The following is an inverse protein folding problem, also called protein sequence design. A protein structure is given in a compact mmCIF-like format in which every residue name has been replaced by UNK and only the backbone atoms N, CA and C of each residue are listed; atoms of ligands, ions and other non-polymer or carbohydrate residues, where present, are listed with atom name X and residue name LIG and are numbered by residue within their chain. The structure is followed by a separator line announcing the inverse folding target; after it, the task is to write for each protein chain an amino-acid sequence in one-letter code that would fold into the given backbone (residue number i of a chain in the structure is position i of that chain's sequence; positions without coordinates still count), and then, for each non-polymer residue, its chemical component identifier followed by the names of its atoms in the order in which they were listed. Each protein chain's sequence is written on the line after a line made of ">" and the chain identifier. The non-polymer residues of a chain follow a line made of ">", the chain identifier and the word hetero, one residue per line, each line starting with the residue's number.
data_IF_416684033720
#
_entry.id   IF_416684033720
#
_cell.length_a   1.000
_cell.length_b   1.000
_cell.length_c   1.000
_cell.angle_alpha   90.00
_cell.angle_beta   90.00
_cell.angle_gamma   90.00
#
_symmetry.space_group_name_H-M   'P 1'
#
loop_
_entity.id
_entity.type
_entity.pdbx_description
1 polymer ?
#
# COMPACT_ATOMS: atom_id res chain seq x y z
N UNK A 1 -6.28 28.65 31.40
CA UNK A 1 -6.10 27.45 31.98
C UNK A 1 -6.43 26.67 30.75
N UNK A 2 -5.63 26.21 30.20
CA UNK A 2 -5.40 25.05 28.68
C UNK A 2 -6.19 23.86 29.81
N UNK A 3 -7.39 23.09 29.19
CA UNK A 3 -7.67 21.82 29.57
C UNK A 3 -6.89 20.85 29.23
N UNK A 4 -5.69 20.35 30.09
CA UNK A 4 -4.69 19.30 29.66
C UNK A 4 -5.62 18.39 28.76
N UNK A 5 -5.72 18.46 27.33
CA UNK A 5 -5.97 16.95 27.01
C UNK A 5 -4.85 15.48 27.70
N UNK A 6 -6.35 14.56 28.36
CA UNK A 6 -5.27 13.76 29.02
C UNK A 6 -5.34 12.38 27.91
N UNK A 7 -5.43 12.86 26.49
CA UNK A 7 -4.46 11.97 25.04
C UNK A 7 -3.36 12.88 25.00
N UNK A 8 -2.75 13.65 25.43
CA UNK A 8 -1.69 15.02 25.22
C UNK A 8 -0.41 13.40 25.30
N UNK A 9 0.70 13.66 24.25
CA UNK A 9 1.99 12.59 24.16
C UNK A 9 1.31 11.25 24.43
N UNK A 10 0.37 10.80 24.01
CA UNK A 10 0.13 9.58 24.07
C UNK A 10 -0.07 9.09 22.35
N UNK A 11 -0.12 7.80 22.18
CA UNK A 11 -0.21 7.31 20.58
C UNK A 11 -1.60 7.31 20.36
N UNK A 12 -2.39 8.28 20.51
CA UNK A 12 -4.16 8.08 20.89
C UNK A 12 -4.65 7.57 19.29
N UNK A 13 -4.00 8.39 18.01
CA UNK A 13 -4.74 8.12 16.57
C UNK A 13 -3.84 6.61 16.40
N UNK A 14 -3.06 5.76 16.71
CA UNK A 14 -2.28 4.68 16.37
C UNK A 14 -3.02 3.45 17.43
N UNK A 15 -3.95 3.91 18.73
CA UNK A 15 -4.97 2.91 19.58
C UNK A 15 -6.09 3.36 19.24
N UNK A 16 -6.83 2.71 18.17
CA UNK A 16 -8.65 3.23 17.96
C UNK A 16 -8.89 1.61 18.68
N UNK A 17 -9.83 2.52 19.78
CA UNK A 17 -10.33 1.34 20.55
C UNK A 17 -9.51 0.31 20.90
N UNK A 18 -8.40 0.65 21.61
CA UNK A 18 -7.46 -0.35 22.07
C UNK A 18 -6.89 -1.12 21.22
N UNK A 19 -7.25 -0.86 20.07
CA UNK A 19 -6.24 -1.98 18.81
C UNK A 19 -5.26 -1.15 17.93
N UNK A 20 -4.29 -1.67 17.65
CA UNK A 20 -3.40 -1.28 16.54
C UNK A 20 -4.29 -0.39 15.44
N UNK A 21 -4.61 0.69 14.97
CA UNK A 21 -5.07 1.13 13.25
C UNK A 21 -5.60 0.56 12.14
N UNK A 22 -4.22 -0.51 12.02
CA UNK A 22 -3.94 -1.51 10.98
C UNK A 22 -4.29 -2.36 11.28
N UNK A 23 -5.44 -3.07 10.59
CA UNK A 23 -6.05 -4.25 10.45
C UNK A 23 -5.42 -5.59 9.70
N UNK A 24 -5.00 -7.13 10.43
CA UNK A 24 -4.30 -7.83 9.76
C UNK A 24 -5.64 -8.11 8.39
N UNK A 25 -6.42 -8.51 8.53
CA UNK A 25 -7.77 -8.63 7.60
C UNK A 25 -7.14 -7.73 6.42
N UNK A 26 -7.60 -6.37 6.25
CA UNK A 26 -7.09 -5.48 5.52
C UNK A 26 -6.10 -5.83 4.82
N UNK A 27 -4.79 -6.12 5.44
CA UNK A 27 -3.81 -6.30 4.68
C UNK A 27 -3.19 -7.92 4.64
N UNK A 28 -4.08 -8.65 4.25
CA UNK A 28 -4.10 -10.16 4.03
C UNK A 28 -5.00 -9.85 2.41
N UNK A 29 -6.06 -8.81 2.50
CA UNK A 29 -7.15 -8.73 1.38
C UNK A 29 -6.27 -7.99 0.17
N UNK A 30 -5.22 -7.27 1.03
CA UNK A 30 -3.78 -6.36 -0.04
C UNK A 30 -2.62 -7.67 -1.01
N UNK A 31 -2.53 -8.85 -0.15
CA UNK A 31 -1.59 -9.74 -0.51
C UNK A 31 -2.48 -10.61 -1.41
N UNK A 32 -3.94 -10.51 -1.41
CA UNK A 32 -4.73 -11.38 -2.56
C UNK A 32 -4.63 -10.89 -3.63
N UNK A 33 -4.98 -9.31 -3.21
CA UNK A 33 -4.96 -8.23 -4.52
C UNK A 33 -3.62 -8.53 -5.53
N UNK A 34 -2.28 -8.40 -4.66
CA UNK A 34 -1.24 -8.41 -5.30
C UNK A 34 -1.20 -9.92 -6.08
N UNK A 35 -1.19 -10.77 -5.13
CA UNK A 35 -1.54 -12.30 -6.14
C UNK A 35 -2.42 -12.11 -7.47
N UNK A 36 -3.50 -11.45 -7.40
CA UNK A 36 -4.37 -11.61 -8.17
C UNK A 36 -3.37 -10.64 -9.57
N UNK A 37 -2.68 -9.71 -9.01
CA UNK A 37 -2.38 -8.75 -10.33
C UNK A 37 -1.23 -9.48 -10.98
N UNK A 38 -0.19 -10.24 -10.14
CA UNK A 38 1.14 -11.24 -10.25
C UNK A 38 0.26 -12.08 -11.30
N UNK A 39 -0.64 -12.84 -11.29
CA UNK A 39 -1.39 -13.76 -11.78
C UNK A 39 -1.97 -13.10 -12.80
N UNK A 40 -2.35 -12.48 -13.58
CA UNK A 40 -2.88 -11.68 -14.62
C UNK A 40 -1.82 -11.82 -16.03
N UNK A 41 -2.07 -12.90 -16.88
CA UNK A 41 -1.00 -13.36 -17.98
C UNK A 41 -0.34 -11.81 -18.58
N UNK A 42 0.98 -12.33 -18.67
CA UNK A 42 1.88 -10.22 -19.73
C UNK A 42 2.67 -10.98 -20.59
N UNK A 43 2.59 -12.26 -20.95
CA UNK A 43 3.63 -12.79 -21.86
C UNK A 43 2.74 -13.91 -22.61
N UNK A 44 3.18 -14.35 -23.88
CA UNK A 44 2.55 -14.77 -25.07
C UNK A 44 2.31 -16.26 -24.11
N UNK A 45 3.66 -16.97 -23.94
CA UNK A 45 3.51 -18.35 -22.72
C UNK A 45 2.85 -18.10 -21.70
N UNK A 46 2.64 -17.26 -21.08
CA UNK A 46 1.67 -17.58 -19.18
C UNK A 46 0.48 -17.24 -19.95
N UNK A 47 -0.36 -16.79 -20.85
CA UNK A 47 -1.35 -17.22 -21.41
C UNK A 47 -1.95 -18.00 -22.44
N UNK A 48 -0.49 -18.89 -22.83
CA UNK A 48 -0.99 -20.14 -23.54
C UNK A 48 -1.17 -21.19 -22.43
N UNK A 49 -0.10 -21.12 -21.34
CA UNK A 49 -0.76 -22.21 -20.33
C UNK A 49 -1.57 -21.57 -18.93
N UNK A 50 -2.40 -20.03 -18.96
CA UNK A 50 -2.97 -20.13 -18.19
C UNK A 50 -4.69 -20.44 -18.70
N UNK A 51 -4.76 -20.30 -20.43
CA UNK A 51 -6.76 -20.62 -20.52
C UNK A 51 -6.72 -21.74 -22.08
N UNK A 52 -5.31 -22.66 -21.65
CA UNK A 52 -5.69 -23.79 -22.25
C UNK A 52 -5.84 -23.35 -24.14
N UNK A 53 -4.91 -22.34 -24.14
CA UNK A 53 -5.15 -22.19 -25.85
C UNK A 53 -4.15 -23.16 -26.62
N UNK A 54 -4.83 -24.22 -27.26
CA UNK A 54 -3.51 -24.41 -28.38
C UNK A 54 -3.19 -23.15 -29.43
N UNK A 55 -1.41 -23.70 -29.59
CA UNK A 55 -0.48 -22.89 -30.22
C UNK A 55 -0.90 -21.68 -31.57
N UNK A 56 -2.08 -22.62 -32.17
CA UNK A 56 -2.76 -22.20 -33.43
C UNK A 56 -3.70 -20.90 -32.82
N UNK A 57 -4.65 -21.11 -31.76
CA UNK A 57 -5.74 -20.49 -31.44
C UNK A 57 -4.95 -19.12 -30.74
N UNK A 58 -3.95 -19.15 -30.38
CA UNK A 58 -2.66 -18.16 -30.39
C UNK A 58 -2.72 -17.18 -31.24
N UNK A 59 -1.84 -17.85 -32.17
CA UNK A 59 -1.16 -17.60 -32.94
C UNK A 59 -2.22 -16.86 -34.02
N UNK A 60 -3.26 -17.45 -34.26
CA UNK A 60 -4.57 -16.87 -34.84
C UNK A 60 -5.06 -15.67 -33.99
N UNK A 61 -5.01 -15.43 -32.62
CA UNK A 61 -5.71 -14.37 -31.85
C UNK A 61 -4.15 -13.48 -32.14
N UNK A 62 -3.23 -13.66 -32.45
CA UNK A 62 -2.02 -12.54 -32.46
C UNK A 62 -2.13 -12.17 -34.15
N UNK A 63 -2.28 -13.25 -34.94
CA UNK A 63 -2.42 -12.88 -36.15
C UNK A 63 -3.78 -11.88 -36.61
N UNK A 64 -5.39 -11.83 -35.50
CA UNK A 64 -6.35 -11.66 -35.86
C UNK A 64 -5.55 -10.30 -35.23
N UNK A 65 -5.11 -10.03 -34.10
CA UNK A 65 -4.55 -8.62 -33.31
C UNK A 65 -3.92 -7.76 -34.57
N UNK A 66 -2.81 -8.45 -35.23
CA UNK A 66 -1.48 -8.32 -36.44
C UNK A 66 -2.18 -8.09 -37.17
N UNK A 67 -3.39 -8.70 -38.10
CA UNK A 67 -3.92 -8.39 -39.33
C UNK A 67 -5.23 -7.75 -38.95
N UNK A 68 -6.03 -7.39 -37.75
CA UNK A 68 -6.23 -6.17 -37.42
C UNK A 68 -5.83 -5.19 -37.04
N UNK A 69 -4.45 -5.20 -37.19
CA UNK A 69 -3.12 -4.12 -37.08
C UNK A 69 -2.37 -3.97 -38.22
N UNK A 70 -2.83 -4.88 -39.38
CA UNK A 70 -2.10 -5.13 -40.13
C UNK A 70 -1.52 -4.64 -41.04
N UNK A 71 -2.32 -4.18 -41.37
CA UNK A 71 -2.88 -3.07 -42.48
C UNK A 71 -2.40 -1.59 -42.26
N UNK A 72 -1.87 -1.66 -41.65
CA UNK A 72 -1.50 -0.30 -40.96
C UNK A 72 -0.36 -0.17 -40.17
N UNK A 73 0.71 -0.51 -40.66
CA UNK A 73 2.33 -0.16 -40.27
C UNK A 73 2.14 1.25 -40.38
N UNK A 74 1.31 2.08 -41.41
CA UNK A 74 1.60 3.32 -41.88
C UNK A 74 0.40 3.98 -41.14
N UNK A 75 -0.51 3.76 -40.66
CA UNK A 75 -1.72 4.07 -40.28
C UNK A 75 -2.12 3.90 -38.74
N UNK A 76 -1.37 3.02 -38.20
CA UNK A 76 -0.65 2.68 -36.77
C UNK A 76 -0.32 4.25 -36.69
N UNK A 77 0.25 5.05 -36.85
CA UNK A 77 0.12 6.41 -37.18
C UNK A 77 -0.89 7.46 -36.57
N UNK A 78 -1.93 7.15 -37.09
CA UNK A 78 -3.46 7.52 -37.46
C UNK A 78 -4.79 7.15 -37.38
N UNK A 79 -4.49 6.11 -36.54
CA UNK A 79 -6.11 5.48 -35.89
C UNK A 79 -5.85 5.04 -34.15
N UNK A 80 -4.36 5.27 -33.95
CA UNK A 80 -4.08 4.84 -32.73
C UNK A 80 -4.64 6.33 -32.24
N UNK A 81 -3.82 7.25 -32.73
CA UNK A 81 -4.37 8.83 -31.80
C UNK A 81 -5.82 9.01 -32.05
N UNK A 82 -6.21 8.59 -33.10
CA UNK A 82 -7.95 8.48 -32.95
C UNK A 82 -9.07 7.43 -32.26
N UNK A 83 -7.99 6.18 -31.74
CA UNK A 83 -8.82 6.00 -30.68
C UNK A 83 -7.73 5.55 -29.23
N UNK A 84 -6.99 6.81 -29.25
CA UNK A 84 -6.35 6.51 -28.06
C UNK A 84 -5.28 5.57 -27.49
N UNK A 85 -5.43 4.34 -28.55
CA UNK A 85 -4.87 3.42 -27.95
C UNK A 85 -3.54 2.67 -28.58
N UNK A 86 -2.51 2.48 -28.17
CA UNK A 86 -1.21 1.98 -29.26
C UNK A 86 -0.69 0.38 -29.28
N UNK A 87 -0.08 -0.09 -30.23
CA UNK A 87 -0.15 -1.81 -30.58
C UNK A 87 0.52 -2.32 -29.82
N UNK A 88 0.92 -1.30 -28.90
CA UNK A 88 2.06 -2.17 -27.50
C UNK A 88 1.67 -2.33 -26.59
N UNK A 89 -0.07 -1.56 -26.14
CA UNK A 89 -0.46 -1.17 -25.26
C UNK A 89 -1.64 -2.52 -24.31
N UNK A 90 -1.50 -3.71 -24.87
CA UNK A 90 -2.15 -4.61 -24.26
C UNK A 90 -0.80 -5.47 -23.15
N UNK A 91 0.20 -5.91 -24.02
CA UNK A 91 1.67 -5.62 -23.14
C UNK A 91 2.11 -4.43 -22.07
N UNK A 92 1.76 -3.38 -22.57
CA UNK A 92 1.98 -2.35 -21.56
C UNK A 92 0.93 -2.17 -20.32
N UNK A 93 -0.21 -2.26 -20.98
CA UNK A 93 -1.63 -2.50 -19.41
C UNK A 93 -1.21 -3.63 -18.48
N UNK A 94 -0.90 -4.55 -18.51
CA UNK A 94 -0.28 -6.24 -18.07
C UNK A 94 0.92 -5.54 -17.59
N UNK A 95 1.99 -5.41 -18.36
CA UNK A 95 3.55 -5.09 -17.97
C UNK A 95 2.85 -3.65 -16.78
N UNK A 96 2.12 -3.11 -17.18
CA UNK A 96 2.40 -2.06 -16.05
C UNK A 96 1.27 -2.88 -14.34
N UNK A 97 0.64 -3.31 -14.84
CA UNK A 97 -0.31 -4.62 -13.36
C UNK A 97 1.03 -5.22 -13.44
N UNK A 98 1.44 -5.68 -13.78
CA UNK A 98 2.86 -6.68 -12.89
C UNK A 98 3.68 -5.69 -12.06
N UNK A 99 4.19 -4.67 -13.08
CA UNK A 99 5.44 -3.87 -12.55
C UNK A 99 4.89 -3.16 -11.30
N UNK A 100 3.48 -2.95 -10.88
CA UNK A 100 2.96 -2.12 -9.99
C UNK A 100 2.61 -3.40 -8.79
N UNK A 101 2.01 -4.47 -9.22
CA UNK A 101 2.38 -5.39 -8.43
C UNK A 101 3.55 -5.80 -7.93
N UNK A 102 4.70 -5.90 -8.39
CA UNK A 102 6.24 -5.82 -7.47
C UNK A 102 5.88 -4.86 -6.83
N UNK A 103 5.58 -2.80 -7.08
CA UNK A 103 5.74 -2.25 -5.95
C UNK A 103 4.82 -2.31 -4.71
N UNK A 104 3.32 -2.97 -5.04
CA UNK A 104 2.64 -3.27 -3.92
C UNK A 104 3.90 -3.93 -3.50
N UNK A 105 3.78 -4.61 -3.65
CA UNK A 105 4.87 -6.45 -2.93
C UNK A 105 5.77 -5.58 -1.99
N UNK A 106 6.39 -4.50 -2.36
CA UNK A 106 7.55 -3.94 -1.66
C UNK A 106 6.75 -2.80 -0.50
N UNK A 107 6.02 -1.96 -1.05
CA UNK A 107 5.07 -1.63 -0.35
C UNK A 107 4.50 -2.54 1.20
N UNK A 108 3.98 -3.55 0.66
CA UNK A 108 3.74 -4.24 2.11
C UNK A 108 4.71 -4.80 2.76
N UNK A 109 5.48 -5.03 2.79
CA UNK A 109 6.91 -4.99 2.89
C UNK A 109 7.28 -3.78 4.10
N UNK A 110 7.25 -3.05 3.28
CA UNK A 110 7.43 -1.52 3.98
C UNK A 110 6.53 -1.17 5.47
N UNK A 111 5.53 -1.81 5.26
CA UNK A 111 4.23 -1.77 6.51
C UNK A 111 4.79 -2.60 7.66
N UNK A 112 5.42 -3.48 7.17
CA UNK A 112 6.56 -4.44 8.50
C UNK A 112 7.79 -3.25 8.75
N UNK A 113 8.64 -2.96 8.27
CA UNK A 113 9.11 -1.79 8.80
C UNK A 113 8.75 -0.49 8.96
N UNK A 114 7.66 0.23 8.53
CA UNK A 114 6.84 1.21 9.75
C UNK A 114 6.90 0.26 10.96
N UNK A 115 5.86 -0.91 11.30
CA UNK A 115 5.49 -1.53 12.16
C UNK A 115 7.25 -1.68 13.25
N UNK A 116 7.81 -1.97 12.70
CA UNK A 116 9.25 -2.23 13.59
C UNK A 116 9.82 -0.70 14.44
N UNK A 117 9.59 0.54 13.47
CA UNK A 117 9.54 1.74 13.45
C UNK A 117 8.99 1.89 15.27
N UNK A 118 7.94 2.02 14.99
CA UNK A 118 6.73 2.00 16.22
C UNK A 118 6.89 1.41 17.48
N UNK A 119 7.50 0.14 16.75
CA UNK A 119 7.53 -0.93 18.29
C UNK A 119 9.41 -0.55 18.81
N UNK A 120 10.47 0.24 18.27
CA UNK A 120 11.39 0.93 18.76
C UNK A 120 10.91 1.92 19.18
N UNK A 121 9.93 2.81 18.84
CA UNK A 121 9.34 3.72 19.96
C UNK A 121 8.90 3.47 20.68
N UNK A 122 7.78 2.80 20.88
CA UNK A 122 7.45 2.16 21.78
C UNK A 122 8.47 1.49 23.42
N UNK A 123 9.33 0.98 22.62
CA UNK A 123 10.04 0.19 24.13
C UNK A 123 10.95 1.59 24.37
N UNK A 124 11.04 2.49 23.95
CA UNK A 124 12.14 3.82 24.11
C UNK A 124 10.93 4.75 24.95
N UNK A 125 9.92 4.80 24.87
CA UNK A 125 8.87 5.48 25.44
C UNK A 125 8.68 5.66 27.37
N UNK A 126 9.06 4.68 27.66
CA UNK A 126 9.71 4.76 29.44
C UNK A 126 10.36 5.57 29.55
N UNK A 127 11.89 4.74 29.11
CA UNK A 127 13.00 5.66 29.39
C UNK A 127 12.85 7.11 29.26
N UNK A 128 12.56 7.58 27.77
CA UNK A 128 12.49 8.92 26.98
C UNK A 128 11.74 9.44 28.05
N UNK A 129 10.06 9.33 28.33
CA UNK A 129 9.52 10.08 29.37
C UNK A 129 9.60 10.22 30.50
N UNK A 130 10.27 8.86 31.24
CA UNK A 130 10.80 9.10 32.04
C UNK A 130 11.91 10.17 33.04
N UNK A 131 12.89 10.36 31.79
CA UNK A 131 13.85 11.67 31.73
C UNK A 131 12.89 12.73 31.30
N UNK A 132 12.53 12.82 31.03
CA UNK A 132 11.44 14.04 30.17
C UNK A 132 10.89 14.57 31.64
N UNK A 133 10.24 13.82 32.06
CA UNK A 133 9.39 14.22 33.14
C UNK A 133 9.83 14.59 34.99
N UNK A 134 11.17 14.06 34.49
CA UNK A 134 11.88 14.19 35.95
C UNK A 134 12.30 15.62 35.39
N UNK A 135 13.12 16.38 34.61
CA UNK A 135 13.54 17.22 34.17
C UNK A 135 13.13 18.48 34.37
N UNK A 136 11.23 18.08 33.72
CA UNK A 136 10.78 19.06 34.26
C UNK A 136 10.00 19.25 35.39
N UNK A 137 9.91 18.20 36.17
CA UNK A 137 9.99 18.20 37.22
C UNK A 137 10.51 19.12 38.39
N UNK A 138 12.27 19.38 37.58
CA UNK A 138 13.45 19.91 38.15
C UNK A 138 13.42 20.93 37.68
N UNK A 139 12.96 21.73 36.63
CA UNK A 139 12.75 23.15 35.75
C UNK A 139 11.69 23.52 36.36
N UNK A 140 10.71 22.99 37.17
CA UNK A 140 9.23 23.57 37.79
C UNK A 140 9.73 23.91 38.88
N UNK A 141 10.34 22.92 40.05
CA UNK A 141 10.60 23.56 41.46
C UNK A 141 12.08 24.29 41.46
N UNK A 142 12.60 24.72 40.34
CA UNK A 142 13.67 26.11 39.99
C UNK A 142 14.54 25.47 40.60
N UNK A 143 15.06 24.02 40.67
CA UNK A 143 16.08 23.37 41.59
C UNK A 143 17.86 22.91 41.09
N UNK A 144 17.91 23.70 40.16
CA UNK A 144 19.14 23.96 39.36
C UNK A 144 19.42 25.61 38.02
N UNK A 145 20.41 25.10 37.54
CA UNK A 145 20.27 25.85 36.45
C UNK A 145 19.64 25.30 35.43
N UNK A 146 18.61 26.93 35.25
CA UNK A 146 16.84 26.97 34.50
C UNK A 146 17.89 26.26 32.95
N UNK A 147 18.93 27.22 33.11
CA UNK A 147 19.04 26.67 31.35
C UNK A 147 19.75 25.65 30.59
N UNK A 148 20.67 25.20 31.28
CA UNK A 148 20.93 24.30 31.56
C UNK A 148 19.99 22.74 31.29
N UNK A 149 18.83 22.52 32.20
CA UNK A 149 17.63 22.19 32.42
C UNK A 149 16.87 22.20 31.28
N UNK A 150 16.38 23.28 30.66
CA UNK A 150 15.78 23.52 29.80
C UNK A 150 16.28 22.91 28.17
N UNK A 151 17.82 22.86 28.12
CA UNK A 151 18.23 22.29 26.87
C UNK A 151 18.73 20.98 27.12
N UNK A 152 18.62 20.60 28.05
CA UNK A 152 17.94 19.06 28.27
C UNK A 152 16.90 18.27 27.91
N UNK A 153 15.81 18.78 28.27
CA UNK A 153 14.40 19.08 28.00
C UNK A 153 14.28 19.14 26.60
N UNK A 154 14.65 20.24 26.10
CA UNK A 154 15.11 20.32 24.36
C UNK A 154 15.19 19.35 23.66
N UNK A 155 16.70 18.95 24.43
CA UNK A 155 17.30 17.55 23.47
C UNK A 155 16.92 16.13 23.42
N UNK A 156 16.02 16.24 24.62
CA UNK A 156 14.44 14.75 25.15
C UNK A 156 13.65 14.74 23.74
N UNK A 157 12.89 16.26 23.72
CA UNK A 157 11.72 16.13 23.33
C UNK A 157 12.82 16.34 21.53
N UNK A 158 13.40 16.62 21.54
CA UNK A 158 13.92 16.86 19.51
C UNK A 158 14.56 15.36 19.78
N UNK A 159 15.14 14.71 20.56
CA UNK A 159 15.54 13.20 20.24
C UNK A 159 13.81 12.24 19.37
N UNK A 160 13.42 12.34 20.30
CA UNK A 160 11.82 11.94 20.58
C UNK A 160 11.07 12.17 19.09
N UNK A 161 11.06 13.54 18.46
CA UNK A 161 10.97 14.23 17.54
C UNK A 161 11.54 12.89 16.07
N UNK A 162 12.95 13.00 16.25
CA UNK A 162 12.93 12.57 14.88
C UNK A 162 13.07 11.00 14.69
N UNK A 163 12.54 10.38 15.73
CA UNK A 163 11.80 8.76 16.18
C UNK A 163 10.53 9.47 15.34
N UNK A 164 9.84 9.63 15.50
CA UNK A 164 8.35 10.12 15.33
C UNK A 164 8.40 10.29 14.03
N UNK A 165 9.30 11.22 13.44
CA UNK A 165 9.44 12.06 11.86
C UNK A 165 9.70 11.06 11.01
N UNK A 166 11.07 9.91 11.37
CA UNK A 166 11.22 8.93 10.54
C UNK A 166 10.41 7.69 10.73
N UNK A 167 9.14 7.52 11.40
CA UNK A 167 8.22 6.94 11.20
C UNK A 167 7.36 7.84 10.41
N UNK A 168 7.09 8.53 10.48
CA UNK A 168 5.87 9.40 9.70
C UNK A 168 6.25 9.60 8.65
N UNK A 169 7.94 9.69 8.28
CA UNK A 169 8.49 9.75 6.49
C UNK A 169 8.21 8.52 5.61
N UNK A 170 8.81 7.49 6.69
CA UNK A 170 7.93 5.98 6.08
C UNK A 170 6.81 6.00 6.12
N UNK A 171 5.84 6.10 7.03
CA UNK A 171 4.31 5.49 6.84
C UNK A 171 4.03 6.48 5.16
N UNK A 172 4.37 7.98 5.63
CA UNK A 172 3.77 8.18 4.22
C UNK A 172 4.12 7.89 2.96
N UNK A 173 5.38 7.90 2.53
CA UNK A 173 6.08 7.39 1.50
C UNK A 173 5.49 5.84 1.12
N UNK A 174 5.47 4.97 1.84
CA UNK A 174 5.01 3.52 1.53
C UNK A 174 2.89 3.69 1.75
N UNK A 175 2.88 4.91 2.41
CA UNK A 175 1.17 4.81 1.59
C UNK A 175 1.17 5.49 0.46
N UNK A 176 2.30 6.85 -0.05
CA UNK A 176 2.19 6.94 -1.47
C UNK A 176 2.20 6.15 -2.20
N UNK A 177 3.31 5.29 -2.54
CA UNK A 177 3.51 3.57 -2.94
C UNK A 177 2.07 3.15 -3.07
N UNK A 178 1.78 2.96 -2.39
CA UNK A 178 0.41 2.04 -1.81
C UNK A 178 -0.84 2.64 -3.13
N UNK A 179 -1.14 3.92 -2.99
CA UNK A 179 -2.00 4.58 -3.38
C UNK A 179 -1.87 4.62 -5.17
N UNK A 180 -0.49 5.27 -5.16
CA UNK A 180 0.36 5.73 -6.36
C UNK A 180 -0.14 4.38 -7.43
N UNK A 181 0.32 2.85 -7.02
CA UNK A 181 0.64 1.64 -7.42
C UNK A 181 -1.07 1.05 -7.91
N UNK A 182 -1.72 1.44 -6.79
CA UNK A 182 -3.76 0.54 -6.65
C UNK A 182 -4.19 1.64 -7.80
N UNK A 183 -3.61 3.01 -7.51
CA UNK A 183 -4.58 3.95 -8.70
C UNK A 183 -3.89 3.71 -10.24
N UNK A 184 -2.90 2.78 -10.35
CA UNK A 184 -2.20 2.65 -11.61
C UNK A 184 -2.67 1.20 -12.26
N UNK A 185 -2.88 0.41 -11.24
CA UNK A 185 -3.68 -1.08 -11.57
C UNK A 185 -5.12 -0.63 -11.64
N UNK A 186 -5.91 0.34 -11.17
CA UNK A 186 -7.22 0.33 -11.78
C UNK A 186 -7.25 0.93 -12.72
N UNK A 187 -6.50 2.02 -13.27
CA UNK A 187 -6.27 2.53 -14.72
C UNK A 187 -6.05 1.75 -15.47
N UNK A 188 -5.19 0.67 -15.78
CA UNK A 188 -4.75 -0.44 -16.79
C UNK A 188 -5.79 -1.42 -16.33
N UNK A 189 -6.61 -1.64 -15.87
CA UNK A 189 -7.88 -2.42 -16.05
C UNK A 189 -8.64 -2.01 -16.38
N UNK A 190 -9.14 -0.76 -15.77
CA UNK A 190 -10.06 -0.11 -16.56
C UNK A 190 -10.38 0.22 -18.44
N UNK A 191 -9.02 0.23 -18.89
CA UNK A 191 -8.45 0.20 -20.16
C UNK A 191 -8.69 -1.31 -20.37
N UNK A 192 -7.76 -2.46 -19.61
CA UNK A 192 -8.51 -3.66 -20.34
C UNK A 192 -9.54 -4.51 -20.82
N UNK A 193 -10.31 -3.72 -19.92
CA UNK A 193 -12.07 -3.60 -19.83
C UNK A 193 -12.65 -3.18 -21.10
N UNK A 194 -12.33 -1.90 -21.22
CA UNK A 194 -12.71 -0.76 -22.42
C UNK A 194 -12.39 -1.66 -23.79
N UNK A 195 -11.19 -2.12 -23.71
CA UNK A 195 -10.82 -2.65 -24.90
C UNK A 195 -11.58 -4.26 -25.25
N UNK A 196 -11.91 -5.19 -24.01
CA UNK A 196 -12.43 -6.24 -24.04
C UNK A 196 -14.00 -5.93 -24.73
N UNK A 197 -14.61 -4.87 -24.48
CA UNK A 197 -16.16 -4.47 -24.98
C UNK A 197 -15.84 -4.05 -26.54
N UNK A 198 -14.74 -3.68 -26.94
CA UNK A 198 -14.45 -3.50 -28.58
C UNK A 198 -14.36 -4.82 -28.80
N UNK A 199 -13.65 -5.97 -28.65
CA UNK A 199 -13.41 -7.15 -29.08
C UNK A 199 -14.67 -7.95 -29.84
N UNK A 200 -15.79 -6.99 -29.44
CA UNK A 200 -17.26 -7.98 -29.85
C UNK A 200 -18.36 -7.71 -30.84
N UNK A 201 -17.13 -6.41 -31.45
CA UNK A 201 -18.38 -5.50 -32.88
C UNK A 201 -18.09 -6.47 -34.16
N UNK A 202 -19.25 -6.13 -34.55
CA UNK A 202 -19.85 -6.63 -35.86
C UNK A 202 -18.35 -6.86 -36.97
N UNK A 203 -17.62 -5.28 -36.97
CA UNK A 203 -16.65 -4.96 -37.63
C UNK A 203 -15.49 -6.12 -37.24
N UNK A 204 -14.94 -7.04 -35.99
CA UNK A 204 -14.20 -7.85 -35.81
C UNK A 204 -14.59 -9.13 -36.34
N UNK A 205 -15.79 -9.34 -36.28
CA UNK A 205 -16.23 -10.81 -36.63
C UNK A 205 -16.33 -10.78 -38.38
N UNK A 206 -16.18 -9.61 -39.09
CA UNK A 206 -16.74 -9.57 -40.92
C UNK A 206 -14.54 -9.74 -40.72
N UNK A 207 -13.92 -8.96 -40.27
CA UNK A 207 -12.56 -8.98 -40.79
C UNK A 207 -11.99 -10.50 -40.40
N UNK A 208 -12.60 -11.50 -39.09
CA UNK A 208 -12.38 -12.40 -38.94
C UNK A 208 -13.04 -13.19 -40.42
N UNK A 209 -14.42 -13.07 -40.75
CA UNK A 209 -14.96 -13.73 -42.47
C UNK A 209 -13.87 -13.59 -43.60
N UNK A 210 -13.59 -11.66 -43.16
CA UNK A 210 -12.14 -11.89 -44.70
C UNK A 210 -11.22 -12.37 -44.45
N UNK A 211 -10.49 -12.72 -43.64
CA UNK A 211 -9.09 -13.01 -42.77
C UNK A 211 -9.05 -14.54 -43.81
N UNK A 212 -10.29 -15.68 -43.21
CA UNK A 212 -10.02 -16.60 -42.90
C UNK A 212 -10.65 -17.75 -43.75
N UNK A 213 -11.62 -17.13 -44.70
CA UNK A 213 -12.65 -17.69 -45.60
C UNK A 213 -11.74 -18.58 -46.70
N UNK A 214 -11.85 -19.95 -47.04
CA UNK A 214 -13.53 -20.49 -46.23
C UNK A 214 -13.07 -21.60 -45.22
N UNK A 215 -11.41 -21.13 -44.62
CA UNK A 215 -11.61 -21.85 -43.50
C UNK A 215 -12.14 -21.62 -41.85
N UNK A 216 -13.87 -22.00 -42.42
CA UNK A 216 -14.63 -22.24 -41.21
C UNK A 216 -14.12 -22.75 -39.64
N UNK A 217 -13.09 -23.46 -39.47
CA UNK A 217 -12.99 -24.10 -38.55
C UNK A 217 -11.66 -22.95 -37.57
N UNK A 218 -10.83 -22.30 -38.51
CA UNK A 218 -10.14 -21.29 -37.97
C UNK A 218 -10.56 -19.95 -37.52
N UNK A 219 -12.13 -19.96 -37.90
CA UNK A 219 -13.10 -18.64 -38.04
C UNK A 219 -13.69 -18.84 -36.55
N UNK A 220 -13.87 -19.95 -36.05
CA UNK A 220 -14.82 -20.20 -35.11
C UNK A 220 -14.02 -20.58 -33.68
N UNK A 221 -12.71 -21.24 -33.81
CA UNK A 221 -11.70 -21.17 -33.17
C UNK A 221 -11.29 -19.59 -32.64
N UNK A 222 -11.23 -18.61 -33.78
CA UNK A 222 -10.71 -17.39 -32.77
C UNK A 222 -11.71 -16.64 -32.32
N UNK A 223 -13.10 -16.88 -32.97
CA UNK A 223 -14.29 -16.31 -31.84
C UNK A 223 -14.64 -16.44 -30.76
N UNK A 224 -14.19 -17.99 -30.35
CA UNK A 224 -13.95 -18.59 -29.11
C UNK A 224 -13.11 -18.46 -28.30
N UNK A 225 -12.04 -18.09 -28.89
CA UNK A 225 -10.79 -17.05 -28.04
C UNK A 225 -10.95 -15.99 -27.42
N UNK A 226 -11.29 -15.05 -28.65
CA UNK A 226 -12.22 -13.68 -28.30
C UNK A 226 -12.86 -13.66 -27.02
N UNK A 227 -14.32 -14.17 -27.03
CA UNK A 227 -15.27 -14.60 -26.03
C UNK A 227 -14.50 -15.26 -24.45
N UNK A 228 -13.88 -15.86 -25.08
CA UNK A 228 -12.99 -16.49 -23.45
C UNK A 228 -12.06 -15.47 -22.93
N UNK A 229 -11.44 -14.61 -23.80
CA UNK A 229 -10.69 -13.51 -23.46
C UNK A 229 -12.11 -12.59 -22.45
N UNK A 230 -12.97 -12.00 -23.39
CA UNK A 230 -13.63 -11.22 -22.54
C UNK A 230 -14.04 -11.51 -21.68
N UNK A 231 -14.53 -12.70 -21.39
CA UNK A 231 -14.99 -13.05 -20.01
C UNK A 231 -13.99 -13.66 -19.32
N UNK A 232 -12.97 -13.43 -19.53
CA UNK A 232 -11.85 -13.34 -18.79
C UNK A 232 -11.56 -11.92 -17.84
N UNK A 233 -11.57 -10.94 -18.91
CA UNK A 233 -10.89 -9.62 -18.32
C UNK A 233 -12.37 -9.33 -17.94
N UNK A 234 -13.33 -9.48 -18.34
CA UNK A 234 -14.34 -8.92 -17.35
C UNK A 234 -14.85 -8.87 -16.01
N UNK A 235 -14.43 -9.87 -15.69
CA UNK A 235 -14.47 -10.43 -14.45
C UNK A 235 -13.06 -10.27 -13.41
N UNK A 236 -11.95 -9.63 -13.88
CA UNK A 236 -11.07 -9.49 -13.35
C UNK A 236 -11.28 -8.24 -12.25
N UNK A 237 -10.84 -8.59 -11.22
CA UNK A 237 -11.04 -7.35 -10.08
C UNK A 237 -9.44 -7.49 -9.00
N UNK A 238 -8.70 -6.64 -9.78
CA UNK A 238 -7.62 -6.66 -9.52
C UNK A 238 -7.33 -5.39 -8.09
N UNK A 239 -7.85 -4.63 -7.32
CA UNK A 239 -7.76 -3.80 -6.53
C UNK A 239 -8.84 -3.75 -5.59
N UNK A 240 -9.66 -4.62 -5.86
CA UNK A 240 -10.53 -5.20 -4.41
C UNK A 240 -9.86 -5.74 -3.52
N UNK A 241 -9.63 -5.13 -2.49
CA UNK A 241 -9.15 -5.31 -0.86
C UNK A 241 -7.96 -4.37 -0.45
N UNK A 242 -8.19 -3.58 -1.72
CA UNK A 242 -6.30 -2.29 -1.05
C UNK A 242 -6.82 -1.16 -0.52
N UNK A 243 -8.51 -0.76 -0.70
CA UNK A 243 -8.63 0.47 -0.31
C UNK A 243 -8.59 0.33 1.48
N UNK A 244 -9.04 -0.52 1.98
CA UNK A 244 -9.24 -0.91 3.40
C UNK A 244 -7.50 -0.71 3.96
N UNK A 245 -6.59 -1.32 3.83
CA UNK A 245 -5.22 -1.42 4.03
C UNK A 245 -4.54 0.13 3.60
N UNK A 246 -4.79 0.92 2.42
CA UNK A 246 -4.62 2.16 2.61
C UNK A 246 -5.38 3.15 3.54
N UNK A 247 -6.67 3.06 3.59
CA UNK A 247 -7.55 3.85 4.55
C UNK A 247 -6.49 4.04 6.20
N UNK A 248 -6.31 2.44 6.91
CA UNK A 248 -5.63 2.44 7.88
C UNK A 248 -4.39 2.63 7.55
N UNK A 249 -3.10 2.87 7.06
CA UNK A 249 -2.08 3.09 7.06
C UNK A 249 -2.19 4.88 6.86
N UNK A 250 -3.04 5.26 6.38
CA UNK A 250 -3.40 6.59 6.00
C UNK A 250 -3.93 7.37 7.82
N UNK A 251 -4.57 6.54 8.12
CA UNK A 251 -4.95 6.88 9.89
C UNK A 251 -3.55 6.98 10.57
N UNK A 252 -2.69 5.80 9.95
CA UNK A 252 -1.62 5.61 10.90
C UNK A 252 -0.67 7.49 10.84
N UNK A 253 -0.76 7.74 9.00
CA UNK A 253 0.22 8.49 9.13
C UNK A 253 -0.58 9.91 9.95
N UNK A 254 -1.68 10.18 9.85
CA UNK A 254 -2.18 11.11 10.73
C UNK A 254 -1.81 11.17 11.95
N UNK A 255 -2.14 10.13 12.54
CA UNK A 255 -1.55 9.64 14.21
C UNK A 255 -0.60 10.01 14.48
N UNK A 256 0.66 9.66 13.40
CA UNK A 256 2.03 9.95 14.02
C UNK A 256 2.37 11.73 13.91
N UNK A 257 1.17 12.12 12.68
CA UNK A 257 1.44 13.53 12.52
C UNK A 257 1.04 13.99 13.95
N UNK A 258 0.08 13.64 14.68
CA UNK A 258 -0.53 14.39 16.03
C UNK A 258 0.53 14.29 17.47
N UNK A 259 1.28 12.81 17.51
CA UNK A 259 2.27 13.02 18.41
C UNK A 259 3.55 13.56 17.99
N UNK A 260 3.75 14.21 16.57
CA UNK A 260 4.83 15.48 16.08
C UNK A 260 4.49 16.47 17.03
N UNK A 261 3.15 16.64 16.83
CA UNK A 261 2.39 18.16 16.97
C UNK A 261 2.68 18.46 18.97
N UNK A 262 1.94 17.27 19.48
CA UNK A 262 2.26 17.63 20.77
C UNK A 262 3.75 17.66 21.06
N UNK A 263 4.51 16.85 20.75
CA UNK A 263 5.94 17.43 21.36
C UNK A 263 6.56 18.90 20.76
N UNK A 264 6.14 19.05 19.58
CA UNK A 264 6.47 20.65 18.89
C UNK A 264 5.97 21.85 19.97
N UNK A 265 4.84 21.26 20.39
CA UNK A 265 3.50 22.19 21.28
C UNK A 265 4.55 22.08 22.75
N UNK A 266 4.82 21.10 23.22
CA UNK A 266 5.84 20.85 24.71
C UNK A 266 7.14 21.65 24.36
N UNK A 267 7.93 21.39 23.48
CA UNK A 267 8.78 22.14 23.08
C UNK A 267 9.30 23.97 23.39
N UNK A 268 8.08 23.82 22.43
CA UNK A 268 7.68 25.35 22.54
C UNK A 268 7.01 26.17 23.31
N UNK A 269 6.89 25.40 24.47
CA UNK A 269 5.96 25.65 25.40
C UNK A 269 7.22 25.80 26.48
N UNK A 270 8.48 24.84 26.64
CA UNK A 270 9.49 24.69 26.95
C UNK A 270 10.27 26.16 27.02
N UNK A 271 10.45 26.60 25.79
CA UNK A 271 10.95 27.54 24.97
C UNK A 271 10.65 29.09 25.72
N UNK A 272 9.12 29.31 25.71
CA UNK A 272 8.39 30.22 25.67
C UNK A 272 8.08 30.67 27.72
N UNK A 273 8.26 29.51 28.32
CA UNK A 273 7.65 29.57 29.83
C UNK A 273 9.06 29.24 30.60
N UNK A 274 10.19 30.96 31.10
CA UNK A 274 10.59 30.78 31.43
C UNK A 274 10.93 30.31 33.50
N UNK A 275 9.62 31.48 33.64
CA UNK A 275 9.39 31.30 35.13
C UNK A 275 8.81 30.31 35.72
N UNK A 276 9.37 29.37 37.04
CA UNK A 276 8.88 28.64 37.63
C UNK A 276 6.94 28.83 37.70
N UNK A 277 6.30 27.55 37.46
CA UNK A 277 5.03 28.10 37.63
C UNK A 277 4.11 26.80 37.89
N UNK A 278 3.01 26.65 37.90
CA UNK A 278 2.07 25.59 38.40
C UNK A 278 2.14 24.62 37.42
N UNK A 279 3.00 23.75 36.93
CA UNK A 279 3.24 23.07 36.28
C UNK A 279 1.93 22.28 35.27
N UNK A 280 1.68 22.88 34.19
CA UNK A 280 0.62 21.95 33.27
C UNK A 280 0.54 21.02 32.79
N UNK A 281 1.88 20.34 33.11
CA UNK A 281 2.49 19.30 32.47
C UNK A 281 2.62 18.23 33.72
N UNK A 282 2.12 18.46 34.66
CA UNK A 282 2.68 17.84 35.95
C UNK A 282 1.46 17.05 36.40
N UNK A 283 0.08 17.75 35.62
CA UNK A 283 -1.22 17.07 35.94
C UNK A 283 -1.40 15.81 34.25
N UNK A 284 -0.41 15.83 33.61
CA UNK A 284 -0.42 14.91 33.26
C UNK A 284 -0.25 13.34 33.42
N UNK A 285 -0.98 12.57 33.39
CA UNK A 285 -1.27 11.09 33.80
C UNK A 285 0.01 10.41 33.38
N UNK A 286 1.68 10.62 33.40
CA UNK A 286 2.30 10.05 33.02
C UNK A 286 2.42 8.69 33.07
N UNK A 287 1.96 8.00 33.83
CA UNK A 287 1.53 6.56 34.06
C UNK A 287 0.50 6.27 32.91
N UNK A 288 -0.85 7.18 32.61
CA UNK A 288 -1.97 6.66 31.76
C UNK A 288 -0.56 6.67 29.94
N UNK A 289 0.15 7.81 29.85
CA UNK A 289 1.28 7.84 28.46
C UNK A 289 1.67 6.67 28.26
N UNK A 290 2.48 5.83 29.49
CA UNK A 290 3.13 4.84 29.40
C UNK A 290 2.87 3.50 29.07
N UNK A 291 1.52 3.52 30.04
CA UNK A 291 0.06 2.45 29.39
C UNK A 291 -0.11 2.08 28.02
N UNK A 292 -0.40 3.25 27.33
CA UNK A 292 -0.89 3.69 25.91
C UNK A 292 0.66 3.26 25.13
N UNK A 293 1.34 3.51 25.37
CA UNK A 293 2.85 3.38 24.81
C UNK A 293 2.97 1.59 24.83
N UNK A 294 2.74 0.87 26.13
CA UNK A 294 3.08 0.02 26.44
C UNK A 294 1.75 -0.94 24.88
N UNK A 295 0.40 -0.27 25.68
CA UNK A 295 -0.54 -1.45 24.65
C UNK A 295 -0.29 -1.03 22.97
N UNK A 296 0.13 0.02 22.47
CA UNK A 296 0.34 -0.01 21.75
C UNK A 296 1.41 -0.62 20.97
N UNK A 297 2.66 -0.98 21.92
CA UNK A 297 3.85 -2.20 21.43
C UNK A 297 3.15 -3.81 21.53
N UNK A 298 2.32 -3.73 22.01
CA UNK A 298 1.51 -5.22 22.31
C UNK A 298 0.82 -5.34 21.08
N UNK A 299 -0.09 -4.33 20.61
CA UNK A 299 -1.14 -4.63 19.23
C UNK A 299 -0.23 -4.74 18.62
N UNK A 300 0.81 -3.99 18.14
CA UNK A 300 1.59 -3.50 16.81
C UNK A 300 2.34 -5.19 16.65
N UNK A 301 2.99 -5.50 17.94
CA UNK A 301 3.26 -6.98 17.93
C UNK A 301 2.34 -7.97 17.42
N UNK A 302 1.05 -8.06 18.08
CA UNK A 302 -0.01 -9.05 17.35
C UNK A 302 -0.05 -8.71 16.22
N UNK A 303 -0.31 -7.32 15.57
CA UNK A 303 -0.37 -6.93 14.01
C UNK A 303 0.66 -7.99 12.97
N UNK A 304 1.90 -7.85 13.50
CA UNK A 304 3.03 -8.11 13.34
C UNK A 304 2.97 -9.61 12.72
N UNK A 305 2.56 -10.60 14.07
CA UNK A 305 2.85 -11.92 13.88
C UNK A 305 2.05 -12.29 13.12
N UNK A 306 0.64 -11.86 12.78
CA UNK A 306 -0.20 -11.97 11.52
C UNK A 306 -0.08 -11.67 10.29
N UNK A 307 0.69 -10.48 9.95
CA UNK A 307 1.40 -9.67 8.97
C UNK A 307 2.63 -10.69 8.04
N UNK A 308 3.14 -11.20 8.86
CA UNK A 308 4.48 -11.93 7.83
C UNK A 308 3.82 -13.18 7.76
N UNK A 309 3.13 -13.88 8.41
CA UNK A 309 2.56 -14.89 8.14
C UNK A 309 2.08 -15.43 7.04
N UNK A 310 1.81 -14.58 6.34
CA UNK A 310 0.82 -15.08 5.08
C UNK A 310 1.90 -15.13 3.29
N UNK A 311 3.54 -14.90 4.45
CA UNK A 311 4.16 -14.81 2.88
C UNK A 311 5.01 -16.19 3.22
N UNK A 312 5.66 -16.15 4.69
CA UNK A 312 6.33 -16.90 5.16
C UNK A 312 6.52 -18.97 5.69
N UNK A 313 4.59 -19.10 5.94
CA UNK A 313 4.54 -20.70 6.69
C UNK A 313 3.41 -20.95 5.61
N UNK A 314 4.04 -22.29 4.93
CA UNK A 314 2.82 -22.90 4.53
C UNK A 314 1.39 -23.06 5.11
N UNK A 315 1.13 -22.09 5.73
CA UNK A 315 -0.65 -22.13 6.17
C UNK A 315 -1.53 -21.39 4.94
N UNK A 316 -1.27 -22.67 3.94
CA UNK A 316 -2.62 -22.85 3.02
C UNK A 316 -3.91 -22.05 3.16
N UNK A 317 -4.02 -20.88 2.81
CA UNK A 317 -5.63 -21.02 2.41
C UNK A 317 -5.85 -21.67 1.85
N UNK A 318 -6.90 -22.73 2.28
CA UNK A 318 -7.46 -23.75 1.89
C UNK A 318 -7.76 -23.30 0.45
N UNK A 319 -7.40 -23.86 -0.26
CA UNK A 319 -7.38 -23.13 -1.76
C UNK A 319 -6.42 -23.39 -3.12
N UNK A 320 -4.87 -23.00 -2.86
CA UNK A 320 -3.73 -22.61 -3.67
C UNK A 320 -2.84 -23.32 -3.18
N UNK A 321 -1.88 -23.67 -3.42
CA UNK A 321 -0.46 -23.82 -3.67
C UNK A 321 0.18 -23.22 -4.07
N UNK A 322 0.30 -21.95 -2.66
CA UNK A 322 0.73 -20.87 -2.91
C UNK A 322 2.09 -20.97 -2.42
N UNK A 323 3.47 -20.26 -3.01
CA UNK A 323 4.88 -19.98 -2.55
C UNK A 323 5.53 -20.74 -2.23
N UNK A 324 5.64 -22.09 -2.92
CA UNK A 324 6.69 -23.21 -3.46
C UNK A 324 7.93 -22.72 -4.25
N UNK A 325 8.57 -21.65 -3.87
CA UNK A 325 9.66 -21.47 -5.13
C UNK A 325 9.71 -19.75 -4.91
N UNK A 326 10.11 -19.17 -4.20
CA UNK A 326 10.58 -17.66 -3.97
C UNK A 326 11.84 -17.98 -3.01
N UNK A 327 13.15 -17.71 -4.06
CA UNK A 327 14.33 -17.41 -3.80
C UNK A 327 14.77 -16.57 -4.86
N UNK A 328 15.77 -15.61 -4.66
CA UNK A 328 15.50 -14.26 -4.96
C UNK A 328 17.01 -14.60 -5.88
N UNK A 329 16.54 -13.91 -7.25
CA UNK A 329 17.73 -13.33 -7.62
C UNK A 329 17.69 -11.64 -8.41
#
# INVERSE_FOLDING_TARGET
>A
MMSVDLNYLTPRGLLVNKSFVCQGPSFSNLVLAIDKMIDVPYSKETMAQKSNFSSDAFDALLDVLEDCLGYMAEVLLLVLPALGVRGDWLTSSRSQINANAGKLKTAYRDVGAVCDAILVLSAAAPQDYNKLFDDLARLYKDESDNEALRDSVKRQIDARLTGIRNVSTKATATRAVLANSTDAVQLAQEQLKQVSAQLNTEAIYRRLLEAFMPDMVKIAMNNFAINMMRGWIGQIQLTEGTAASLTELQKAVGAVAEIDMDLIDLRKYVEENTSPGPGPILDLQKGNILEKWEDLDKEVRKFKANFIDTVGEGKAIKGSGLFAGWDVD
#
